data_IF_034118234991
#
_entry.id   IF_034118234991
#
_cell.length_a   1.000
_cell.length_b   1.000
_cell.length_c   1.000
_cell.angle_alpha   90.00
_cell.angle_beta   90.00
_cell.angle_gamma   90.00
#
_symmetry.space_group_name_H-M   'P 1'
#
loop_
_entity.id
_entity.type
_entity.pdbx_description
1 polymer ?
#
# COMPACT_ATOMS: atom_id res chain seq x y z
N UNK A 1 -2.49 -10.36 -29.73
CA UNK A 1 -1.55 -10.79 -28.11
C UNK A 1 -0.89 -9.92 -28.14
N UNK A 2 -1.58 -8.92 -26.65
CA UNK A 2 -0.68 -8.03 -26.29
C UNK A 2 0.66 -8.60 -25.42
N UNK A 3 1.52 -8.50 -25.73
CA UNK A 3 2.87 -8.58 -24.66
C UNK A 3 2.78 -7.83 -23.58
N UNK A 4 2.43 -8.53 -22.09
CA UNK A 4 2.53 -7.71 -20.75
C UNK A 4 3.98 -7.07 -20.96
N UNK A 5 4.47 -6.32 -21.34
CA UNK A 5 5.67 -5.12 -20.72
C UNK A 5 6.33 -6.01 -19.73
N UNK A 6 7.08 -6.47 -19.40
CA UNK A 6 7.76 -6.80 -17.50
C UNK A 6 8.26 -5.07 -17.32
N UNK A 7 7.16 -4.96 -16.07
CA UNK A 7 7.44 -3.53 -15.38
C UNK A 7 8.77 -3.73 -14.77
N UNK A 8 9.27 -3.01 -15.69
CA UNK A 8 11.01 -2.64 -15.18
C UNK A 8 10.66 -1.95 -14.40
N UNK A 9 11.50 -1.86 -13.14
CA UNK A 9 12.00 -0.54 -11.79
C UNK A 9 11.15 0.53 -12.42
N UNK A 10 10.57 1.33 -11.98
CA UNK A 10 10.91 2.77 -12.81
C UNK A 10 11.82 3.69 -12.19
N UNK A 11 11.88 4.62 -13.48
CA UNK A 11 13.50 5.37 -13.55
C UNK A 11 12.66 6.75 -12.53
N UNK A 12 11.76 7.31 -12.31
CA UNK A 12 11.04 8.38 -11.28
C UNK A 12 10.99 7.34 -9.94
N UNK A 13 11.61 8.48 -9.12
CA UNK A 13 11.69 8.17 -7.57
C UNK A 13 10.04 7.85 -7.22
N UNK A 14 8.88 9.12 -7.41
CA UNK A 14 7.74 8.71 -7.48
C UNK A 14 6.84 7.55 -7.80
N UNK A 15 7.57 7.17 -8.99
CA UNK A 15 7.14 6.19 -9.67
C UNK A 15 7.38 4.92 -8.87
N UNK A 16 8.70 4.73 -8.71
CA UNK A 16 9.50 3.39 -8.00
C UNK A 16 8.51 3.57 -6.56
N UNK A 17 8.15 4.21 -5.95
CA UNK A 17 7.65 4.19 -4.25
C UNK A 17 6.28 3.83 -4.30
N UNK A 18 5.65 4.06 -5.31
CA UNK A 18 4.42 3.53 -5.91
C UNK A 18 4.49 1.82 -6.38
N UNK A 19 5.53 1.57 -7.16
CA UNK A 19 5.60 0.20 -7.83
C UNK A 19 6.06 -0.75 -6.71
N UNK A 20 6.66 -0.40 -5.48
CA UNK A 20 7.39 -1.34 -4.19
C UNK A 20 6.01 -0.86 -3.44
N UNK A 21 5.30 0.11 -3.32
CA UNK A 21 4.02 -0.26 -2.35
C UNK A 21 3.45 -1.53 -3.33
N UNK A 22 2.91 -0.84 -4.58
CA UNK A 22 1.94 -2.36 -5.39
C UNK A 22 2.58 -3.45 -5.46
N UNK A 23 3.98 -3.62 -4.88
CA UNK A 23 4.58 -4.70 -5.21
C UNK A 23 4.17 -5.48 -3.38
N UNK A 24 4.34 -5.08 -2.32
CA UNK A 24 4.35 -4.86 -1.26
C UNK A 24 2.41 -5.70 -1.20
N UNK A 25 1.54 -4.92 -1.67
CA UNK A 25 -0.05 -4.74 -1.51
C UNK A 25 -0.13 -6.05 -2.04
N UNK A 26 -0.14 -6.08 -3.53
CA UNK A 26 -0.11 -7.55 -4.51
C UNK A 26 0.44 -8.75 -4.03
N UNK A 27 1.59 -8.48 -3.85
CA UNK A 27 2.34 -10.30 -2.99
C UNK A 27 2.57 -10.63 -1.75
N UNK A 28 2.46 -9.89 -0.82
CA UNK A 28 2.52 -9.98 0.46
C UNK A 28 1.14 -9.84 1.24
N UNK A 29 0.67 -8.60 1.13
CA UNK A 29 -0.89 -7.98 1.98
C UNK A 29 -2.02 -9.20 1.17
N UNK A 30 -2.26 -9.03 -0.04
CA UNK A 30 -3.31 -9.61 -0.97
C UNK A 30 -4.08 -10.86 -0.44
N UNK A 31 -2.91 -11.59 -0.02
CA UNK A 31 -3.17 -13.27 0.73
C UNK A 31 -4.52 -12.91 1.91
N UNK A 32 -3.72 -11.81 2.88
CA UNK A 32 -3.97 -11.75 4.24
C UNK A 32 -5.10 -10.66 4.05
N UNK A 33 -5.54 -9.86 3.05
CA UNK A 33 -6.95 -8.78 3.19
C UNK A 33 -7.80 -9.78 2.09
N UNK A 34 -7.57 -10.83 1.78
CA UNK A 34 -8.54 -11.64 0.96
C UNK A 34 -9.11 -12.71 2.00
N UNK A 35 -8.25 -12.75 3.22
CA UNK A 35 -8.56 -13.55 3.76
C UNK A 35 -9.35 -13.02 4.96
N UNK A 36 -9.57 -11.85 5.49
CA UNK A 36 -10.04 -11.07 6.36
C UNK A 36 -11.46 -11.14 5.83
N UNK A 37 -11.55 -10.59 4.62
CA UNK A 37 -12.33 -10.22 3.94
C UNK A 37 -13.33 -11.28 3.81
N UNK A 38 -12.50 -12.36 3.73
CA UNK A 38 -13.49 -13.62 3.52
C UNK A 38 -14.00 -14.21 5.00
N UNK A 39 -13.97 -13.38 6.39
CA UNK A 39 -14.21 -13.59 7.48
C UNK A 39 -13.28 -15.18 7.91
N UNK A 40 -12.04 -15.61 7.14
CA UNK A 40 -11.56 -16.50 7.75
C UNK A 40 -10.22 -16.34 9.11
N UNK A 41 -10.51 -16.80 9.61
CA UNK A 41 -9.02 -16.93 11.02
C UNK A 41 -8.25 -17.31 10.40
N UNK A 42 -7.03 -16.36 10.56
CA UNK A 42 -5.64 -16.13 9.86
C UNK A 42 -5.05 -17.35 10.96
N UNK A 43 -3.93 -17.88 10.38
CA UNK A 43 -2.70 -18.56 11.37
C UNK A 43 -1.71 -17.28 12.03
N UNK A 44 -2.04 -16.99 13.40
CA UNK A 44 -1.63 -15.70 13.54
C UNK A 44 -0.03 -15.82 13.45
N UNK A 45 0.96 -16.75 13.77
CA UNK A 45 2.06 -16.75 13.47
C UNK A 45 2.42 -16.32 11.94
N UNK A 46 2.26 -16.81 11.08
CA UNK A 46 1.97 -16.40 9.49
C UNK A 46 1.64 -15.12 9.15
N UNK A 47 0.39 -15.00 9.82
CA UNK A 47 0.08 -13.18 10.11
C UNK A 47 1.02 -12.04 9.81
N UNK A 48 1.29 -12.79 11.23
CA UNK A 48 2.45 -11.78 12.37
C UNK A 48 3.88 -11.62 11.00
N UNK A 49 4.11 -12.80 10.90
CA UNK A 49 5.54 -13.23 9.98
C UNK A 49 5.12 -11.85 8.64
N UNK A 50 4.21 -12.13 7.91
CA UNK A 50 4.29 -11.88 6.93
C UNK A 50 3.79 -9.91 6.85
N UNK A 51 3.16 -9.25 7.90
CA UNK A 51 2.51 -8.26 8.48
C UNK A 51 3.82 -7.53 9.17
N UNK A 52 4.58 -8.13 9.49
CA UNK A 52 6.22 -7.64 10.42
C UNK A 52 7.05 -6.99 8.87
N UNK A 53 7.04 -8.22 7.82
CA UNK A 53 7.89 -8.08 7.01
C UNK A 53 7.60 -6.66 6.14
N UNK A 54 5.98 -7.20 5.35
CA UNK A 54 5.47 -6.11 4.50
C UNK A 54 5.57 -4.34 5.04
N UNK A 55 5.25 -4.45 6.75
CA UNK A 55 5.17 -2.93 7.73
C UNK A 55 7.26 -2.40 7.59
N UNK A 56 7.74 -3.47 7.65
CA UNK A 56 9.50 -2.82 7.15
C UNK A 56 9.86 -2.55 5.80
N UNK A 57 8.98 -3.17 4.87
CA UNK A 57 9.23 -3.11 4.08
C UNK A 57 8.59 -1.33 3.58
N UNK A 58 7.37 -1.12 4.15
CA UNK A 58 6.42 0.23 3.90
C UNK A 58 7.47 1.19 4.49
N UNK A 59 7.92 1.03 5.94
CA UNK A 59 8.47 1.79 6.67
C UNK A 59 9.67 2.20 5.81
N UNK A 60 10.76 1.23 5.14
CA UNK A 60 11.58 1.55 4.24
C UNK A 60 11.23 2.67 2.98
N UNK A 61 10.26 2.40 2.28
CA UNK A 61 9.39 3.43 1.67
C UNK A 61 9.28 4.98 1.95
N UNK A 62 9.08 5.04 3.63
CA UNK A 62 8.83 6.36 4.24
C UNK A 62 9.91 6.89 4.48
N UNK A 63 10.81 6.33 4.50
CA UNK A 63 12.17 6.45 5.28
C UNK A 63 13.06 7.14 3.56
N UNK A 64 12.97 6.49 3.02
CA UNK A 64 13.29 7.09 1.58
C UNK A 64 12.77 8.59 0.92
N UNK A 65 11.36 8.29 1.34
CA UNK A 65 10.27 9.55 1.20
C UNK A 65 10.57 11.09 1.89
N UNK A 66 10.84 10.73 2.84
CA UNK A 66 11.74 11.71 3.99
C UNK A 66 12.95 11.75 3.73
N UNK A 67 13.65 11.16 3.61
CA UNK A 67 15.42 11.69 3.03
C UNK A 67 15.72 12.39 1.91
N UNK A 68 14.78 12.50 1.04
CA UNK A 68 14.77 13.31 -0.59
C UNK A 68 14.12 14.63 -0.31
N UNK A 69 15.27 15.60 0.03
CA UNK A 69 14.90 16.98 -0.25
C UNK A 69 14.53 17.34 -1.34
N UNK A 70 12.77 16.63 -1.77
CA UNK A 70 12.68 17.55 -2.78
C UNK A 70 12.78 19.20 -3.60
N UNK A 71 13.73 19.51 -4.31
CA UNK A 71 13.57 21.12 -4.91
C UNK A 71 12.37 20.75 -5.22
N UNK A 72 11.06 21.13 -4.92
CA UNK A 72 10.11 20.50 -5.39
C UNK A 72 8.85 21.37 -5.85
N UNK A 73 8.27 20.87 -7.21
CA UNK A 73 7.29 21.30 -8.03
C UNK A 73 6.26 21.03 -7.23
N UNK A 74 4.96 22.08 -6.80
CA UNK A 74 4.11 21.85 -6.05
C UNK A 74 3.05 20.35 -6.27
N UNK A 75 3.28 19.93 -7.42
CA UNK A 75 2.52 18.78 -8.23
C UNK A 75 3.39 17.29 -7.19
N UNK A 76 4.30 17.06 -7.00
CA UNK A 76 5.19 16.17 -6.47
C UNK A 76 4.86 15.77 -5.31
N UNK A 77 5.24 16.86 -4.21
CA UNK A 77 4.75 17.25 -2.90
C UNK A 77 3.13 16.67 -2.39
N UNK A 78 1.98 17.12 -2.93
CA UNK A 78 0.73 16.34 -2.86
C UNK A 78 0.91 15.17 -3.84
N UNK A 79 1.63 14.47 -4.59
CA UNK A 79 1.94 12.85 -4.58
C UNK A 79 2.63 11.94 -3.68
N UNK A 80 3.33 12.76 -2.65
CA UNK A 80 3.95 12.21 -1.71
C UNK A 80 3.11 12.14 -0.40
N UNK A 81 2.80 13.05 -0.36
CA UNK A 81 1.35 13.24 0.75
C UNK A 81 0.13 12.03 0.62
N UNK A 82 0.08 11.79 -0.88
CA UNK A 82 -1.01 10.88 -0.58
C UNK A 82 -0.51 9.46 -0.45
N UNK A 83 1.16 8.88 -1.07
CA UNK A 83 1.73 7.77 -0.52
C UNK A 83 2.05 8.00 1.04
N UNK A 84 2.44 8.75 1.67
CA UNK A 84 2.69 8.80 3.30
C UNK A 84 1.23 8.38 3.69
N UNK A 85 -0.08 9.09 3.36
CA UNK A 85 -1.42 8.88 3.82
C UNK A 85 -2.01 7.68 3.54
N UNK A 86 -1.84 6.80 2.95
CA UNK A 86 -2.11 5.38 2.08
C UNK A 86 -1.17 4.84 3.37
N UNK A 87 -0.42 4.57 3.22
CA UNK A 87 0.91 3.67 3.77
C UNK A 87 0.34 3.82 5.40
N UNK A 88 0.08 5.15 5.73
CA UNK A 88 0.12 5.54 7.10
C UNK A 88 -1.44 4.59 7.88
N UNK A 89 -2.35 4.69 6.85
CA UNK A 89 -3.85 3.99 7.10
C UNK A 89 -3.69 3.02 7.08
N UNK A 90 -2.43 2.06 5.83
CA UNK A 90 -2.66 0.48 5.77
C UNK A 90 -1.85 -0.13 6.93
N UNK A 91 -0.70 0.43 7.64
CA UNK A 91 -0.61 -0.05 8.60
C UNK A 91 -1.28 0.10 9.79
N UNK A 92 -2.28 1.27 9.73
CA UNK A 92 -3.15 1.34 10.98
C UNK A 92 -4.17 0.36 10.76
N UNK A 93 -4.64 -0.45 9.84
CA UNK A 93 -5.51 -0.86 9.88
C UNK A 93 -5.51 -2.26 10.10
N UNK A 94 -4.30 -2.65 9.59
CA UNK A 94 -3.43 -4.14 10.19
C UNK A 94 -3.11 -4.08 11.40
N UNK A 95 -2.58 -2.95 12.20
CA UNK A 95 -1.97 -2.80 13.76
C UNK A 95 -3.83 -3.57 14.38
N UNK A 96 -4.88 -2.55 13.89
CA UNK A 96 -6.12 -2.72 14.52
C UNK A 96 -6.89 -3.72 14.68
N UNK A 97 -7.07 -5.03 13.25
CA UNK A 97 -6.85 -6.19 13.07
C UNK A 97 -6.36 -7.16 13.48
N UNK A 98 -4.64 -7.07 14.24
CA UNK A 98 -3.46 -7.45 14.94
C UNK A 98 -4.08 -7.65 16.11
N UNK A 99 -4.82 -6.81 17.07
CA UNK A 99 -5.31 -6.23 18.19
C UNK A 99 -6.39 -7.16 18.51
N UNK A 100 -7.17 -7.79 17.60
CA UNK A 100 -8.06 -8.58 17.60
C UNK A 100 -8.15 -9.85 17.04
N UNK A 101 -6.85 -9.98 17.23
CA UNK A 101 -6.33 -11.61 17.06
C UNK A 101 -6.25 -11.92 15.36
N UNK A 102 -6.36 -11.01 14.77
CA UNK A 102 -6.90 -11.54 12.96
C UNK A 102 -8.51 -12.00 12.97
N UNK A 103 -9.23 -11.96 14.06
CA UNK A 103 -10.61 -12.17 13.90
C UNK A 103 -11.37 -11.31 13.96
N UNK A 104 -11.71 -11.36 11.92
CA UNK A 104 -12.52 -10.83 11.16
C UNK A 104 -13.84 -10.62 11.18
N UNK A 105 -14.52 -11.58 12.79
CA UNK A 105 -15.76 -11.70 13.07
C UNK A 105 -15.97 -10.55 14.21
N UNK A 106 -14.93 -10.55 15.15
CA UNK A 106 -14.79 -9.28 16.18
C UNK A 106 -14.88 -7.66 15.49
N UNK A 107 -13.94 -7.67 14.65
CA UNK A 107 -14.08 -6.64 13.25
C UNK A 107 -15.08 -6.24 13.18
N UNK A 108 -15.88 -4.90 14.06
CA UNK A 108 -17.30 -4.20 13.16
C UNK A 108 -17.34 -3.76 11.35
N UNK A 109 -17.63 -4.96 10.42
CA UNK A 109 -17.66 -4.72 9.02
C UNK A 109 -17.94 -3.51 8.20
N UNK A 110 -18.52 -2.10 9.11
CA UNK A 110 -18.65 -1.02 8.57
C UNK A 110 -17.01 -0.64 8.51
N UNK A 111 -15.58 -0.67 9.25
CA UNK A 111 -14.63 -0.20 9.66
C UNK A 111 -13.93 -0.87 8.16
N UNK A 112 -13.61 -1.94 7.77
CA UNK A 112 -13.27 -2.78 7.02
C UNK A 112 -13.38 -2.29 5.53
N UNK A 113 -14.80 -2.72 5.42
CA UNK A 113 -14.94 -2.40 3.69
C UNK A 113 -14.73 -0.57 3.69
N UNK A 114 -15.17 0.24 4.60
CA UNK A 114 -14.56 1.50 4.14
C UNK A 114 -13.43 1.77 3.83
N UNK A 115 -11.97 0.97 4.54
CA UNK A 115 -10.81 1.00 4.32
C UNK A 115 -10.51 0.66 3.21
N UNK A 116 -10.87 -0.82 2.66
CA UNK A 116 -10.04 -1.36 1.58
C UNK A 116 -10.77 -0.50 0.27
N UNK A 117 -11.76 0.19 0.11
CA UNK A 117 -12.26 0.89 -1.01
C UNK A 117 -11.26 2.18 -0.41
N UNK A 118 -11.07 2.62 0.44
CA UNK A 118 -10.15 3.96 0.84
C UNK A 118 -8.91 3.61 0.03
N UNK A 119 -8.37 2.30 0.08
CA UNK A 119 -6.72 2.20 -0.32
C UNK A 119 -6.88 1.67 -1.71
N UNK A 120 -7.90 1.21 -2.63
CA UNK A 120 -8.16 1.19 -3.56
C UNK A 120 -8.78 2.51 -4.85
N UNK A 121 -8.83 3.12 -3.91
CA UNK A 121 -9.47 4.59 -4.33
C UNK A 121 -8.17 5.60 -4.42
N UNK A 122 -7.68 5.31 -3.32
CA UNK A 122 -6.31 6.40 -3.04
C UNK A 122 -4.95 5.78 -4.16
N UNK A 123 -5.64 4.55 -4.34
CA UNK A 123 -4.14 3.96 -5.23
C UNK A 123 -4.93 4.20 -6.51
N UNK A 124 -6.12 4.10 -7.36
CA UNK A 124 -7.03 4.58 -8.70
C UNK A 124 -6.06 5.93 -8.53
N UNK A 125 -5.91 7.37 -7.97
CA UNK A 125 -6.24 8.57 -7.54
C UNK A 125 -4.57 8.33 -7.60
N UNK A 126 -3.77 8.07 -7.09
CA UNK A 126 -2.12 8.19 -7.25
C UNK A 126 -1.71 7.56 -9.14
N UNK A 127 -2.53 6.39 -9.36
CA UNK A 127 -1.96 6.11 -10.80
C UNK A 127 -2.57 6.71 -11.79
N UNK A 128 -3.66 8.08 -11.64
CA UNK A 128 -3.97 9.32 -12.76
C UNK A 128 -3.29 9.98 -12.34
N UNK A 129 -3.14 10.67 -11.21
CA UNK A 129 -1.74 11.84 -10.39
C UNK A 129 -0.17 11.42 -11.64
N UNK A 130 0.13 10.29 -10.95
CA UNK A 130 1.08 9.81 -11.68
C UNK A 130 1.30 10.02 -13.46
N UNK A 131 0.27 9.26 -13.83
CA UNK A 131 0.31 10.00 -15.63
C UNK A 131 0.45 11.67 -16.00
N UNK A 132 -0.43 12.20 -14.84
CA UNK A 132 -0.47 13.72 -15.14
C UNK A 132 1.52 14.58 -14.97
N UNK A 133 2.24 13.41 -14.00
CA UNK A 133 3.60 14.11 -14.07
C UNK A 133 4.19 13.24 -15.27
N UNK A 134 4.09 12.63 -16.43
CA UNK A 134 4.85 11.49 -16.93
C UNK A 134 5.67 10.37 -16.21
N UNK A 135 5.07 9.99 -15.13
CA UNK A 135 5.86 8.55 -14.41
C UNK A 135 6.34 7.86 -15.35
N UNK A 136 7.03 7.17 -15.75
CA UNK A 136 8.09 5.87 -16.39
C UNK A 136 7.17 4.47 -15.45
N UNK A 137 6.01 4.70 -14.44
CA UNK A 137 5.62 3.84 -14.55
C UNK A 137 4.25 3.09 -14.68
N UNK A 138 3.65 4.05 -15.40
CA UNK A 138 1.81 3.70 -15.70
C UNK A 138 1.67 3.97 -16.94
#
# INVERSE_FOLDING_TARGET
MAFRKKIERPKNYLGNMLYRFDNIYNKDLKSIIKDISSKKRLNLKKADFILNDAFKNLDSILEDISRENFKTDYRGDKIRDVIIEMISKLKKYFMIIKEYDYDAKRFEIREEATFLDFVAETRNLLKKKMKEIESDYL
#
